data_IF_415493151543
#
_entry.id   IF_415493151543
#
_cell.length_a   1.000
_cell.length_b   1.000
_cell.length_c   1.000
_cell.angle_alpha   90.00
_cell.angle_beta   90.00
_cell.angle_gamma   90.00
#
_symmetry.space_group_name_H-M   'P 1'
#
loop_
_entity.id
_entity.type
_entity.pdbx_description
1 polymer ?
#
# COMPACT_ATOMS: atom_id res chain seq x y z
N UNK A 1 -1.59 2.08 4.33
CA UNK A 1 -2.47 1.52 5.00
C UNK A 1 -2.99 2.95 5.71
N UNK A 2 -4.22 3.57 4.77
CA UNK A 2 -5.07 4.20 5.06
C UNK A 2 -6.31 4.17 6.12
N UNK A 3 -6.91 2.75 5.70
CA UNK A 3 -8.08 2.42 6.33
C UNK A 3 -8.14 2.25 7.65
N UNK A 4 -6.73 1.51 7.92
CA UNK A 4 -6.10 1.10 9.36
C UNK A 4 -5.99 2.36 10.41
N UNK A 5 -5.29 3.43 9.91
CA UNK A 5 -5.34 4.72 10.35
C UNK A 5 -6.68 5.37 10.83
N UNK A 6 -7.44 5.51 9.85
CA UNK A 6 -8.50 6.15 9.95
C UNK A 6 -9.73 5.18 11.24
N UNK A 7 -9.49 3.97 11.35
CA UNK A 7 -10.39 2.99 11.82
C UNK A 7 -9.84 3.23 13.44
N UNK A 8 -8.11 3.75 13.43
CA UNK A 8 -8.57 4.07 15.36
C UNK A 8 -9.27 5.48 16.15
N UNK A 9 -10.30 5.94 15.46
CA UNK A 9 -10.67 6.76 15.52
C UNK A 9 -12.01 5.46 16.52
N UNK A 10 -11.74 4.61 16.25
CA UNK A 10 -12.60 3.49 16.94
C UNK A 10 -12.05 3.00 18.58
N UNK A 11 -11.34 3.18 18.19
CA UNK A 11 -9.96 2.35 19.53
C UNK A 11 -9.38 1.10 18.28
N UNK A 12 -8.19 1.18 19.25
CA UNK A 12 -7.49 0.35 18.32
C UNK A 12 -7.92 -1.37 18.21
N UNK A 13 -8.80 -1.93 19.26
CA UNK A 13 -9.10 -3.10 19.92
C UNK A 13 -9.82 -3.79 18.14
N UNK A 14 -11.00 -3.23 17.77
CA UNK A 14 -11.90 -3.55 17.17
C UNK A 14 -11.18 -4.00 15.50
N UNK A 15 -10.16 -2.48 15.08
CA UNK A 15 -9.48 -2.67 13.77
C UNK A 15 -8.34 -3.81 13.77
N UNK A 16 -7.69 -4.20 15.30
CA UNK A 16 -6.75 -5.37 15.41
C UNK A 16 -7.62 -6.75 15.05
N UNK A 17 -8.85 -7.10 16.19
CA UNK A 17 -9.49 -8.42 15.86
C UNK A 17 -9.53 -8.63 14.58
N UNK A 18 -10.02 -7.70 13.66
CA UNK A 18 -10.54 -8.05 12.23
C UNK A 18 -8.77 -8.27 11.43
N UNK A 19 -8.00 -6.67 11.54
CA UNK A 19 -7.19 -7.75 11.22
C UNK A 19 -6.05 -8.76 11.50
N UNK A 20 -6.39 -9.59 12.81
CA UNK A 20 -5.75 -10.56 12.71
C UNK A 20 -7.30 -11.65 12.16
N UNK A 21 -8.63 -11.81 12.67
CA UNK A 21 -9.15 -12.43 12.46
C UNK A 21 -9.72 -13.06 10.81
N UNK A 22 -10.23 -11.53 10.27
CA UNK A 22 -10.25 -11.69 8.70
C UNK A 22 -8.77 -11.71 7.60
N UNK A 23 -7.69 -11.40 8.20
CA UNK A 23 -7.00 -12.16 6.86
C UNK A 23 -6.38 -12.94 7.32
N UNK A 24 -6.48 -14.44 8.47
CA UNK A 24 -6.74 -15.32 8.18
C UNK A 24 -7.98 -16.31 7.77
N UNK A 25 -8.76 -15.95 8.13
CA UNK A 25 -10.35 -16.53 7.40
C UNK A 25 -10.81 -15.65 6.27
N UNK A 26 -10.39 -14.30 5.95
CA UNK A 26 -10.78 -14.15 5.05
C UNK A 26 -10.09 -13.78 3.43
N UNK A 27 -9.55 -13.20 4.20
CA UNK A 27 -8.15 -12.02 2.84
C UNK A 27 -7.25 -13.26 2.26
N UNK A 28 -6.27 -14.01 3.47
CA UNK A 28 -5.60 -15.15 3.17
C UNK A 28 -6.19 -16.38 2.38
N UNK A 29 -7.33 -16.41 2.88
CA UNK A 29 -8.00 -17.76 2.04
C UNK A 29 -8.52 -17.42 0.53
N UNK A 30 -9.03 -16.20 0.68
CA UNK A 30 -9.40 -15.76 -1.04
C UNK A 30 -8.37 -15.64 -2.13
N UNK A 31 -7.54 -14.88 -1.27
CA UNK A 31 -5.92 -14.77 -2.39
C UNK A 31 -5.58 -16.05 -2.67
N UNK A 32 -5.31 -17.14 -1.82
CA UNK A 32 -4.54 -18.14 -2.18
C UNK A 32 -5.62 -19.25 -2.54
N UNK A 33 -6.82 -19.37 -3.12
CA UNK A 33 -8.09 -20.09 -3.57
C UNK A 33 -8.30 -19.08 -4.83
N UNK A 34 -8.11 -18.08 -4.95
CA UNK A 34 -7.98 -17.42 -6.30
C UNK A 34 -6.99 -17.72 -7.36
N UNK A 35 -5.69 -17.67 -6.36
CA UNK A 35 -4.31 -18.07 -7.19
C UNK A 35 -4.42 -19.77 -7.54
N UNK A 36 -4.71 -20.09 -6.68
CA UNK A 36 -5.13 -21.92 -6.90
C UNK A 36 -5.30 -22.08 -8.08
N UNK A 37 -7.26 -21.45 -7.97
CA UNK A 37 -8.00 -21.99 -9.36
C UNK A 37 -7.44 -21.40 -10.99
N UNK A 38 -6.86 -20.06 -10.70
CA UNK A 38 -6.17 -19.31 -12.21
C UNK A 38 -5.06 -20.44 -12.37
N UNK A 39 -4.55 -21.08 -11.22
CA UNK A 39 -2.80 -21.66 -11.84
C UNK A 39 -3.89 -22.94 -12.41
N UNK A 40 -4.48 -23.61 -11.81
CA UNK A 40 -5.37 -24.45 -12.69
C UNK A 40 -6.03 -24.51 -13.86
N UNK A 41 -5.91 -23.33 -14.55
CA UNK A 41 -7.00 -22.64 -15.69
C UNK A 41 -5.91 -21.84 -16.70
N UNK A 42 -4.41 -22.34 -16.26
CA UNK A 42 -3.28 -21.72 -17.25
C UNK A 42 -3.03 -20.30 -16.97
N UNK A 43 -3.06 -19.62 -15.32
CA UNK A 43 -3.11 -18.46 -15.26
C UNK A 43 -4.07 -17.38 -16.04
N UNK A 44 -5.92 -17.32 -16.30
CA UNK A 44 -6.09 -16.95 -17.01
C UNK A 44 -7.03 -15.60 -15.80
N UNK A 45 -7.53 -14.81 -16.05
CA UNK A 45 -7.40 -14.13 -15.13
C UNK A 45 -9.05 -14.22 -14.48
N UNK A 46 -9.55 -13.09 -13.49
CA UNK A 46 -10.67 -13.28 -12.51
C UNK A 46 -11.89 -13.06 -13.66
N UNK A 47 -11.73 -12.31 -14.23
CA UNK A 47 -13.04 -12.15 -15.68
C UNK A 47 -12.96 -13.17 -16.42
N UNK A 48 -11.52 -13.44 -17.03
CA UNK A 48 -11.85 -14.81 -17.80
C UNK A 48 -12.67 -15.88 -16.98
N UNK A 49 -12.07 -15.98 -15.79
CA UNK A 49 -12.92 -17.48 -15.29
C UNK A 49 -14.06 -17.59 -14.77
N UNK A 50 -14.74 -16.07 -14.73
CA UNK A 50 -16.06 -15.86 -14.66
C UNK A 50 -16.93 -16.34 -15.90
N UNK A 51 -16.35 -15.75 -17.13
CA UNK A 51 -16.96 -15.97 -18.28
C UNK A 51 -17.15 -17.57 -18.98
N UNK A 52 -16.22 -18.28 -18.11
CA UNK A 52 -15.65 -19.36 -18.54
C UNK A 52 -16.94 -20.34 -17.83
N UNK A 53 -16.99 -19.81 -16.81
CA UNK A 53 -18.15 -20.34 -15.43
C UNK A 53 -19.68 -20.07 -15.73
N UNK A 54 -19.98 -19.09 -16.25
CA UNK A 54 -21.24 -18.48 -16.15
C UNK A 54 -21.32 -17.92 -17.71
N UNK A 55 -20.82 -17.80 -18.49
CA UNK A 55 -21.11 -17.83 -19.64
C UNK A 55 -20.21 -16.26 -20.24
N UNK A 56 -21.11 -15.89 -21.80
CA UNK A 56 -20.17 -14.94 -22.30
C UNK A 56 -20.48 -13.43 -21.54
N UNK A 57 -21.79 -13.39 -21.40
CA UNK A 57 -22.66 -11.93 -20.67
C UNK A 57 -22.14 -11.50 -19.15
N UNK A 58 -22.25 -12.87 -18.22
CA UNK A 58 -21.95 -12.60 -17.07
C UNK A 58 -20.13 -12.30 -16.76
N UNK A 59 -19.28 -12.65 -18.03
CA UNK A 59 -17.87 -12.54 -18.08
C UNK A 59 -17.52 -11.29 -18.26
N UNK A 60 -18.00 -10.66 -19.47
CA UNK A 60 -18.54 -9.39 -19.82
C UNK A 60 -18.61 -8.20 -18.65
N UNK A 61 -19.73 -9.12 -17.99
CA UNK A 61 -19.82 -7.59 -16.94
C UNK A 61 -18.80 -7.80 -15.89
N UNK A 62 -18.36 -8.76 -15.48
CA UNK A 62 -17.14 -9.45 -14.52
C UNK A 62 -15.86 -8.22 -15.08
N UNK A 63 -15.74 -8.43 -16.64
CA UNK A 63 -14.18 -7.81 -16.99
C UNK A 63 -14.53 -5.78 -16.82
N UNK A 64 -15.24 -5.60 -16.90
CA UNK A 64 -16.26 -4.26 -16.85
C UNK A 64 -16.26 -3.95 -15.81
N UNK A 65 -16.16 -4.65 -14.68
CA UNK A 65 -16.15 -4.29 -13.49
C UNK A 65 -14.99 -4.26 -12.70
N UNK A 66 -14.00 -5.45 -12.91
CA UNK A 66 -13.07 -5.45 -12.72
C UNK A 66 -11.74 -4.63 -13.31
N UNK A 67 -12.23 -3.87 -14.85
CA UNK A 67 -11.58 -3.19 -14.93
C UNK A 67 -11.38 -1.50 -14.44
N UNK A 68 -13.18 -1.09 -14.07
CA UNK A 68 -13.30 0.05 -13.25
C UNK A 68 -12.90 0.25 -11.66
N UNK A 69 -12.77 -0.76 -11.17
CA UNK A 69 -11.91 -0.65 -9.93
C UNK A 69 -10.49 -0.61 -9.81
N UNK A 70 -10.00 -1.50 -11.14
CA UNK A 70 -8.61 -1.33 -11.45
C UNK A 70 -8.14 -0.03 -11.08
N UNK A 71 -9.00 1.08 -11.79
CA UNK A 71 -8.86 2.02 -12.67
C UNK A 71 -8.77 3.01 -11.88
N UNK A 72 -9.86 2.92 -10.23
CA UNK A 72 -9.94 3.60 -9.49
C UNK A 72 -9.05 3.23 -8.05
N UNK A 73 -8.63 2.14 -8.31
CA UNK A 73 -7.09 1.78 -7.19
C UNK A 73 -5.97 2.31 -7.72
N UNK A 74 -5.53 2.60 -8.77
CA UNK A 74 -4.58 2.72 -9.45
C UNK A 74 -4.75 4.85 -9.40
N UNK A 75 -5.86 5.20 -9.41
CA UNK A 75 -5.61 6.32 -9.45
C UNK A 75 -5.48 6.68 -7.91
N UNK A 76 -5.99 6.17 -6.64
CA UNK A 76 -5.63 6.52 -5.23
C UNK A 76 -4.78 6.25 -4.91
N UNK A 77 -3.94 5.16 -5.68
CA UNK A 77 -2.28 4.96 -5.47
C UNK A 77 -0.97 5.98 -6.09
N UNK A 78 -1.86 6.55 -7.46
CA UNK A 78 -1.15 7.22 -7.78
C UNK A 78 -1.20 9.07 -6.86
N UNK A 79 -2.20 9.18 -6.40
CA UNK A 79 -2.57 10.09 -5.62
C UNK A 79 -1.93 10.03 -4.79
N UNK A 80 -1.61 9.21 -3.70
CA UNK A 80 -0.72 9.28 -2.54
C UNK A 80 0.76 9.26 -3.14
N UNK A 81 1.30 8.82 -4.22
CA UNK A 81 2.87 8.72 -4.80
C UNK A 81 2.52 10.42 -4.95
N UNK A 82 2.13 10.93 -5.77
CA UNK A 82 2.23 12.23 -5.97
C UNK A 82 2.05 13.52 -4.92
N UNK A 83 1.62 13.00 -3.93
CA UNK A 83 1.54 13.86 -2.49
C UNK A 83 2.45 13.74 -1.52
N UNK A 84 3.22 12.52 -1.54
CA UNK A 84 4.50 11.82 -1.13
C UNK A 84 5.93 12.42 -1.48
N UNK A 85 5.50 12.74 -3.25
CA UNK A 85 6.99 13.51 -3.72
C UNK A 85 6.98 14.82 -4.17
N UNK A 86 5.79 15.82 -4.07
CA UNK A 86 5.58 16.87 -4.51
C UNK A 86 6.23 17.76 -3.70
N UNK A 87 7.27 18.05 -4.07
CA UNK A 87 8.60 18.88 -3.44
C UNK A 87 9.46 18.26 -2.31
N UNK A 88 9.73 17.21 -2.87
CA UNK A 88 10.64 15.90 -2.53
C UNK A 88 11.51 15.84 -3.16
N UNK A 89 12.88 16.56 -3.42
CA UNK A 89 13.86 16.45 -4.24
C UNK A 89 14.26 14.96 -3.83
N UNK A 90 14.31 14.24 -2.77
CA UNK A 90 14.85 13.33 -1.91
C UNK A 90 14.00 12.21 -2.52
N UNK A 91 13.28 12.52 -2.26
CA UNK A 91 11.57 11.09 -2.66
C UNK A 91 12.10 10.71 -4.56
N UNK A 92 12.08 12.20 -5.40
CA UNK A 92 11.70 11.74 -6.72
C UNK A 92 13.09 11.43 -7.27
N UNK A 93 14.42 11.69 -6.57
CA UNK A 93 15.54 10.77 -6.88
C UNK A 93 15.69 9.36 -6.61
N UNK A 94 15.67 9.51 -5.44
CA UNK A 94 15.61 7.96 -4.83
C UNK A 94 14.53 7.14 -5.84
N UNK A 95 13.23 7.60 -6.15
CA UNK A 95 12.67 6.93 -7.51
C UNK A 95 12.87 6.75 -8.78
N UNK A 96 13.43 7.50 -9.26
CA UNK A 96 13.82 7.71 -10.40
C UNK A 96 15.39 7.26 -10.98
N UNK A 97 16.04 7.38 -9.65
CA UNK A 97 17.49 6.47 -10.00
C UNK A 97 16.78 4.44 -10.02
N UNK A 98 15.77 4.03 -9.25
CA UNK A 98 15.65 2.65 -9.24
C UNK A 98 15.35 2.45 -10.71
N UNK A 99 14.82 3.28 -11.75
CA UNK A 99 14.27 2.97 -12.89
C UNK A 99 15.18 2.35 -13.84
N UNK A 100 16.44 2.93 -13.63
CA UNK A 100 17.50 2.79 -14.61
C UNK A 100 18.67 1.42 -13.73
N UNK A 101 18.41 1.18 -12.71
CA UNK A 101 18.82 0.01 -11.90
C UNK A 101 18.02 -1.46 -12.09
N UNK A 102 16.84 -0.75 -12.34
CA UNK A 102 16.08 -2.40 -12.54
C UNK A 102 16.01 -2.40 -14.11
N UNK A 103 16.56 -1.87 -14.96
CA UNK A 103 16.66 -2.02 -16.11
C UNK A 103 18.30 -2.91 -16.47
N UNK A 104 18.77 -1.98 -15.52
CA UNK A 104 20.11 -2.73 -15.95
C UNK A 104 20.28 -4.26 -15.36
N UNK A 105 19.40 -4.69 -13.97
CA UNK A 105 19.33 -5.95 -13.34
C UNK A 105 18.31 -6.49 -14.34
N UNK A 106 17.72 -6.49 -14.70
CA UNK A 106 16.49 -7.43 -16.45
C UNK A 106 17.86 -7.57 -17.18
N UNK A 107 18.67 -6.76 -17.69
CA UNK A 107 19.56 -6.78 -18.98
C UNK A 107 20.67 -8.01 -18.33
N UNK A 108 21.11 -7.89 -16.93
CA UNK A 108 21.86 -8.43 -16.27
C UNK A 108 21.83 -9.57 -16.20
N UNK A 109 21.03 -10.10 -15.69
CA UNK A 109 19.84 -11.26 -15.76
C UNK A 109 19.67 -12.06 -16.85
N UNK A 110 19.60 -11.39 -18.23
CA UNK A 110 19.24 -11.98 -19.06
C UNK A 110 20.48 -12.44 -20.19
N UNK A 111 21.45 -10.81 -20.19
CA UNK A 111 22.49 -11.67 -20.96
C UNK A 111 23.80 -11.59 -20.56
N UNK A 112 24.15 -10.66 -19.30
CA UNK A 112 24.81 -11.15 -19.09
C UNK A 112 25.50 -12.06 -17.93
N UNK A 113 24.90 -12.82 -17.19
CA UNK A 113 24.69 -13.37 -16.48
C UNK A 113 23.73 -14.00 -16.05
N UNK A 114 22.99 -15.02 -17.15
CA UNK A 114 21.81 -16.41 -16.82
C UNK A 114 21.59 -16.72 -15.45
N UNK A 115 20.76 -16.59 -14.81
CA UNK A 115 20.55 -17.52 -13.47
C UNK A 115 21.20 -16.83 -12.57
N UNK A 116 21.92 -16.26 -12.24
CA UNK A 116 22.41 -15.76 -11.37
C UNK A 116 21.70 -14.68 -10.09
N UNK A 117 20.65 -15.16 -9.53
CA UNK A 117 19.88 -14.08 -9.31
C UNK A 117 20.69 -13.36 -7.75
N UNK A 118 21.15 -14.00 -7.09
CA UNK A 118 21.96 -13.89 -6.08
C UNK A 118 23.02 -12.64 -6.34
N UNK A 119 23.88 -12.61 -6.91
CA UNK A 119 24.68 -11.23 -8.07
C UNK A 119 23.97 -10.24 -7.80
N UNK A 120 22.93 -10.18 -8.55
CA UNK A 120 22.24 -8.92 -8.68
C UNK A 120 21.04 -8.90 -7.56
N UNK A 121 21.07 -9.74 -6.48
CA UNK A 121 20.16 -9.00 -5.47
C UNK A 121 21.21 -8.18 -4.76
N UNK A 122 22.09 -8.71 -4.35
CA UNK A 122 23.30 -7.82 -3.81
C UNK A 122 23.64 -6.41 -4.39
N UNK A 123 23.84 -6.65 -5.94
CA UNK A 123 23.75 -5.33 -6.90
C UNK A 123 22.84 -4.48 -6.38
N UNK A 124 21.94 -5.01 -6.52
CA UNK A 124 20.19 -3.96 -6.40
C UNK A 124 20.33 -3.75 -4.80
N UNK A 125 20.22 -4.68 -4.19
CA UNK A 125 20.43 -3.74 -2.83
C UNK A 125 21.65 -2.64 -2.42
N UNK A 126 22.65 -2.96 -2.95
CA UNK A 126 23.57 -1.73 -2.56
C UNK A 126 23.42 -0.68 -3.36
N UNK A 127 23.32 -0.50 -4.51
CA UNK A 127 22.46 0.55 -4.96
C UNK A 127 21.56 1.04 -4.89
N UNK A 128 20.70 0.56 -4.51
CA UNK A 128 19.45 1.27 -3.39
C UNK A 128 19.49 2.12 -2.06
N UNK A 129 20.96 1.48 -1.59
CA UNK A 129 20.90 2.19 -0.41
C UNK A 129 21.73 3.49 -0.57
N UNK A 130 22.50 3.14 -1.61
CA UNK A 130 23.02 4.18 -2.61
C UNK A 130 22.32 5.57 -2.96
N UNK A 131 21.37 4.64 -3.76
CA UNK A 131 20.19 6.05 -4.18
C UNK A 131 19.57 6.64 -2.97
N UNK A 132 19.08 6.17 -2.14
CA UNK A 132 18.64 6.59 -0.98
C UNK A 132 19.26 7.76 0.10
N UNK A 133 20.82 7.48 0.00
CA UNK A 133 21.84 8.21 0.71
C UNK A 133 22.24 9.30 -0.34
N UNK A 134 22.44 9.04 -1.46
CA UNK A 134 22.60 10.10 -2.74
C UNK A 134 21.62 11.01 -2.95
N UNK A 135 20.57 10.40 -2.93
CA UNK A 135 18.89 11.12 -2.38
C UNK A 135 19.49 12.19 -1.86
N UNK A 136 19.86 12.37 -0.37
CA UNK A 136 20.31 12.96 0.47
C UNK A 136 21.34 14.23 0.24
N UNK A 137 22.27 13.93 -0.72
CA UNK A 137 23.26 14.26 -1.06
C UNK A 137 22.95 15.58 -2.35
N UNK A 138 21.57 14.83 -2.70
CA UNK A 138 21.02 15.71 -4.46
C UNK A 138 19.91 16.94 -3.29
N UNK A 139 19.50 16.22 -2.26
CA UNK A 139 18.46 17.42 -1.96
C UNK A 139 19.04 18.66 -1.34
N UNK A 140 20.04 18.31 -0.70
CA UNK A 140 20.73 19.65 0.09
C UNK A 140 22.07 19.88 -0.80
N UNK A 141 21.96 19.74 -1.61
CA UNK A 141 22.85 20.37 -2.75
C UNK A 141 21.92 21.46 -3.33
N UNK A 142 22.21 22.82 -4.20
CA UNK A 142 21.34 23.90 -3.96
C UNK A 142 21.28 23.49 -5.58
N UNK A 143 21.82 22.63 -6.13
CA UNK A 143 22.17 23.10 -8.02
C UNK A 143 21.41 21.82 -8.43
N UNK A 144 21.50 20.80 -7.54
CA UNK A 144 21.19 19.59 -7.63
C UNK A 144 19.55 19.29 -7.34
N UNK A 145 18.99 19.90 -6.00
CA UNK A 145 17.49 19.88 -5.35
C UNK A 145 16.75 20.12 -6.78
N UNK A 146 16.96 21.90 -7.29
CA UNK A 146 15.83 21.85 -8.43
C UNK A 146 15.36 21.43 -9.41
N UNK A 147 16.36 20.13 -9.98
CA UNK A 147 16.21 19.11 -10.93
C UNK A 147 15.12 18.34 -10.77
N UNK A 148 15.10 18.09 -9.23
CA UNK A 148 14.56 16.81 -8.57
C UNK A 148 13.19 17.28 -7.99
N UNK A 149 13.12 19.21 -7.87
CA UNK A 149 11.45 19.22 -7.18
C UNK A 149 10.82 19.94 -7.96
N UNK A 150 9.19 18.98 -8.60
CA UNK A 150 8.20 18.93 -9.32
C UNK A 150 7.29 19.01 -8.21
N UNK A 151 6.26 19.95 -9.14
CA UNK A 151 5.14 19.94 -9.05
C UNK A 151 4.13 18.76 -8.91
N UNK A 152 2.74 18.69 -8.55
CA UNK A 152 2.25 17.63 -8.43
C UNK A 152 1.66 17.39 -9.69
N UNK A 153 1.61 18.44 -10.23
CA UNK A 153 0.88 18.31 -11.79
C UNK A 153 1.75 17.68 -12.71
N UNK A 154 3.07 18.25 -12.34
CA UNK A 154 4.42 17.27 -13.38
C UNK A 154 4.97 15.90 -13.34
N UNK A 155 4.51 16.22 -11.79
CA UNK A 155 4.57 14.36 -10.89
C UNK A 155 3.33 13.50 -11.80
N UNK A 156 2.17 14.10 -11.88
CA UNK A 156 1.04 13.51 -12.71
C UNK A 156 1.80 13.10 -14.08
N UNK A 157 1.76 14.30 -14.97
CA UNK A 157 2.02 13.97 -16.13
C UNK A 157 2.96 12.72 -16.38
N UNK A 158 4.48 12.56 -15.52
CA UNK A 158 5.39 11.92 -15.37
C UNK A 158 5.09 10.60 -15.19
N UNK A 159 4.29 10.58 -14.19
CA UNK A 159 3.63 8.90 -13.53
C UNK A 159 2.73 8.44 -15.03
N UNK A 160 2.06 8.97 -15.63
CA UNK A 160 1.25 8.93 -17.02
C UNK A 160 2.21 8.34 -17.65
N UNK A 161 3.54 9.42 -18.23
CA UNK A 161 3.98 8.57 -19.01
C UNK A 161 4.81 7.66 -18.55
N UNK A 162 5.58 7.89 -17.37
CA UNK A 162 5.83 6.14 -17.07
C UNK A 162 5.23 4.78 -17.29
N UNK A 163 3.87 5.38 -16.56
CA UNK A 163 3.21 4.31 -17.22
C UNK A 163 2.85 3.21 -18.02
N UNK A 164 2.59 3.91 -19.08
CA UNK A 164 2.63 4.01 -20.58
C UNK A 164 4.00 3.32 -21.06
N UNK A 165 4.90 3.78 -20.66
CA UNK A 165 6.20 3.24 -21.03
C UNK A 165 6.63 1.85 -20.47
N UNK A 166 6.07 1.67 -19.25
CA UNK A 166 6.14 0.35 -18.13
C UNK A 166 5.09 -0.82 -18.98
N UNK A 167 3.76 -0.35 -19.20
CA UNK A 167 3.04 -1.20 -19.67
C UNK A 167 3.76 -1.78 -21.56
N UNK A 168 4.16 -1.28 -22.23
CA UNK A 168 4.69 -1.41 -23.76
C UNK A 168 6.20 -2.22 -23.71
N UNK A 169 6.94 -1.77 -22.46
CA UNK A 169 8.21 -2.38 -22.63
C UNK A 169 8.16 -3.98 -21.15
N UNK A 170 8.81 -4.88 -22.01
CA UNK A 170 8.53 -6.64 -21.58
C UNK A 170 8.99 -6.11 -20.10
N UNK A 171 7.89 -7.37 -19.28
CA UNK A 171 7.82 -7.66 -18.36
C UNK A 171 9.34 -7.75 -17.37
N UNK A 172 9.95 -8.50 -18.04
CA UNK A 172 11.37 -9.30 -17.76
C UNK A 172 12.33 -7.88 -17.81
N UNK A 173 11.84 -7.11 -18.38
CA UNK A 173 12.99 -5.86 -18.64
C UNK A 173 12.74 -4.98 -17.24
N UNK A 174 11.62 -4.36 -16.86
CA UNK A 174 11.48 -3.44 -16.08
C UNK A 174 10.46 -4.21 -14.67
N UNK A 175 9.15 -4.50 -15.17
CA UNK A 175 8.81 -5.01 -14.45
C UNK A 175 8.74 -5.71 -13.14
N UNK A 176 9.14 -7.00 -13.38
CA UNK A 176 9.78 -8.01 -12.60
C UNK A 176 11.21 -6.91 -11.45
N UNK A 177 12.46 -7.11 -12.66
CA UNK A 177 13.35 -6.46 -11.63
C UNK A 177 13.52 -5.53 -10.61
N UNK A 178 12.14 -4.37 -11.09
CA UNK A 178 11.77 -3.80 -10.35
C UNK A 178 10.60 -3.94 -8.71
N UNK A 179 10.09 -4.81 -9.50
CA UNK A 179 9.15 -5.85 -8.41
C UNK A 179 10.16 -6.43 -6.96
N UNK A 180 10.84 -6.53 -8.02
CA UNK A 180 11.77 -7.84 -6.90
C UNK A 180 13.10 -6.71 -6.26
N UNK A 181 13.26 -5.78 -6.72
CA UNK A 181 14.24 -4.76 -5.97
C UNK A 181 13.04 -4.36 -5.01
N UNK A 182 11.73 -3.41 -5.60
CA UNK A 182 10.82 -2.87 -4.02
C UNK A 182 10.77 -3.52 -2.75
N UNK A 183 10.73 -5.29 -3.18
CA UNK A 183 10.60 -6.18 -2.19
C UNK A 183 11.56 -6.55 -1.06
N UNK A 184 12.86 -6.14 -1.43
CA UNK A 184 13.80 -6.15 -0.26
C UNK A 184 13.74 -4.72 0.33
N UNK A 185 13.45 -3.44 -0.06
CA UNK A 185 12.92 -1.90 0.46
C UNK A 185 11.96 -2.59 1.24
N UNK A 186 10.87 -3.18 0.74
CA UNK A 186 9.74 -2.98 1.56
C UNK A 186 10.07 -4.37 2.85
N UNK A 187 10.68 -5.18 2.59
CA UNK A 187 10.90 -6.32 3.56
C UNK A 187 11.83 -5.78 4.75
N UNK A 188 12.92 -4.93 4.28
CA UNK A 188 14.01 -4.04 5.25
C UNK A 188 13.02 -3.06 5.90
N UNK A 189 12.81 -2.32 5.65
CA UNK A 189 11.71 -0.93 6.10
C UNK A 189 10.72 -2.11 7.05
N UNK A 190 9.42 -3.42 6.72
CA UNK A 190 9.17 -3.47 7.75
C UNK A 190 9.55 -4.42 8.71
N UNK A 191 10.71 -4.52 8.59
CA UNK A 191 11.75 -5.26 9.76
C UNK A 191 12.28 -4.66 10.37
N UNK A 192 12.56 -3.38 10.12
CA UNK A 192 13.59 -2.04 10.88
C UNK A 192 11.82 -1.43 11.63
N UNK A 193 10.84 -1.28 11.12
CA UNK A 193 10.06 -0.87 11.85
C UNK A 193 8.81 -1.48 13.02
N UNK A 194 8.89 -3.10 12.54
CA UNK A 194 9.16 -4.06 13.71
C UNK A 194 9.87 -3.72 14.94
N UNK A 195 10.93 -4.31 14.60
CA UNK A 195 12.38 -3.90 15.61
C UNK A 195 12.29 -2.59 16.60
N UNK A 196 11.87 -1.22 15.44
CA UNK A 196 11.69 -0.24 15.97
C UNK A 196 11.18 -0.04 17.24
N UNK A 197 9.35 -0.70 17.12
CA UNK A 197 8.67 -0.52 17.92
C UNK A 197 8.59 -1.85 18.86
N UNK A 198 9.06 -2.76 19.15
CA UNK A 198 9.67 -3.67 20.25
C UNK A 198 10.28 -2.80 20.49
N UNK A 199 11.69 -2.06 20.66
CA UNK A 199 12.84 -1.36 21.28
C UNK A 199 11.88 -0.33 22.03
N UNK A 200 11.36 0.44 21.30
CA UNK A 200 10.71 1.43 21.65
C UNK A 200 9.33 1.53 22.71
N UNK A 201 8.79 0.15 22.58
CA UNK A 201 7.61 0.25 23.68
C UNK A 201 6.83 1.16 23.60
N UNK A 202 6.21 1.50 22.48
CA UNK A 202 5.61 2.98 22.60
C UNK A 202 4.02 2.68 23.51
N UNK A 203 3.82 3.43 24.23
CA UNK A 203 2.29 3.59 25.41
C UNK A 203 1.66 3.61 24.08
N UNK A 204 0.49 2.60 24.01
CA UNK A 204 -0.98 3.15 23.05
C UNK A 204 -1.55 4.43 24.37
N UNK A 205 -1.83 5.16 23.64
CA UNK A 205 -2.16 6.78 23.94
C UNK A 205 -3.93 6.49 23.85
N UNK A 206 -4.28 6.43 22.58
CA UNK A 206 -5.87 5.83 22.17
C UNK A 206 -6.60 4.57 23.15
N UNK A 207 -7.31 4.73 23.91
CA UNK A 207 -8.30 3.41 24.37
C UNK A 207 -8.39 2.23 23.75
N UNK A 208 -8.51 1.03 24.33
CA UNK A 208 -9.32 -0.16 23.47
C UNK A 208 -10.46 0.50 22.68
N UNK A 209 -11.48 1.04 23.24
CA UNK A 209 -12.63 1.27 22.95
C UNK A 209 -12.65 2.77 23.02
N UNK A 210 -13.04 3.65 22.00
CA UNK A 210 -13.23 5.12 22.05
C UNK A 210 -15.25 5.58 22.40
N UNK A 211 -15.32 6.43 22.67
CA UNK A 211 -16.64 6.62 22.69
C UNK A 211 -17.56 7.18 21.46
N UNK A 212 -16.43 6.62 20.38
CA UNK A 212 -17.08 6.67 18.66
C UNK A 212 -17.27 5.52 17.79
N UNK A 213 -17.31 4.28 18.72
CA UNK A 213 -17.97 2.88 18.40
C UNK A 213 -19.27 2.78 17.78
N UNK A 214 -20.35 4.11 18.67
CA UNK A 214 -21.49 4.29 18.14
C UNK A 214 -21.69 4.50 16.41
N UNK A 215 -20.56 5.30 15.68
CA UNK A 215 -20.46 5.78 14.51
C UNK A 215 -20.33 7.45 14.42
N UNK A 216 -20.51 7.87 15.89
CA UNK A 216 -20.40 9.42 15.96
C UNK A 216 -19.30 10.21 15.65
N UNK A 217 -18.57 9.26 14.93
CA UNK A 217 -16.84 9.85 14.81
C UNK A 217 -16.73 11.12 13.93
N UNK A 218 -15.69 11.65 13.93
CA UNK A 218 -15.43 12.92 13.52
C UNK A 218 -14.22 12.65 12.12
N UNK A 219 -13.99 11.56 12.22
CA UNK A 219 -13.12 11.70 10.89
C UNK A 219 -13.80 10.10 9.71
N UNK A 220 -14.95 9.57 10.32
CA UNK A 220 -16.26 9.07 9.37
C UNK A 220 -17.26 8.87 10.64
N UNK A 221 -18.44 9.29 9.62
CA UNK A 221 -19.63 8.82 10.34
C UNK A 221 -20.37 7.48 9.94
N UNK A 222 -20.89 6.66 10.61
CA UNK A 222 -21.25 5.40 10.53
C UNK A 222 -20.76 4.18 11.37
N UNK A 223 -21.46 3.63 11.23
CA UNK A 223 -21.74 2.20 12.59
C UNK A 223 -20.69 1.61 12.46
N UNK A 224 -19.82 1.00 13.44
CA UNK A 224 -18.89 0.11 13.70
C UNK A 224 -18.42 -1.34 12.66
N UNK A 225 -19.89 -2.15 12.39
CA UNK A 225 -20.00 -2.80 11.42
C UNK A 225 -21.01 -2.13 10.69
N UNK A 226 -20.29 -1.52 9.42
CA UNK A 226 -19.90 -2.15 8.10
C UNK A 226 -18.45 -1.48 7.90
N UNK A 227 -18.32 -0.54 8.22
CA UNK A 227 -16.92 0.21 8.44
C UNK A 227 -15.57 -0.44 8.79
N UNK A 228 -15.66 -1.20 9.73
CA UNK A 228 -14.49 -2.48 9.61
C UNK A 228 -14.18 -3.54 8.70
N UNK A 229 -15.27 -3.91 7.91
CA UNK A 229 -15.08 -4.78 6.78
C UNK A 229 -14.76 -3.97 5.35
N UNK A 230 -14.90 -2.54 5.23
CA UNK A 230 -14.67 -1.76 4.17
C UNK A 230 -13.91 -1.04 4.31
N UNK A 231 -13.49 -0.86 5.08
CA UNK A 231 -12.21 0.43 4.79
C UNK A 231 -10.41 -0.45 6.32
N UNK A 232 -10.67 -1.52 6.66
CA UNK A 232 -9.73 -2.53 6.86
C UNK A 232 -9.62 -3.07 5.73
N UNK A 233 -10.44 -3.15 4.98
CA UNK A 233 -10.44 -4.05 4.06
C UNK A 233 -8.30 -4.30 3.14
N UNK A 234 -7.66 -3.13 3.15
CA UNK A 234 -6.42 -3.58 2.23
C UNK A 234 -5.70 -4.07 3.73
N UNK A 235 -6.02 -4.54 4.57
CA UNK A 235 -4.63 -5.22 5.59
C UNK A 235 -5.80 -6.47 6.19
N UNK A 236 -7.14 -6.94 5.85
CA UNK A 236 -7.46 -8.05 6.29
C UNK A 236 -8.17 -8.57 5.04
N UNK A 237 -8.73 -8.13 4.01
CA UNK A 237 -9.02 -8.44 2.77
C UNK A 237 -8.88 -7.75 1.63
N UNK A 238 -7.90 -8.57 0.66
CA UNK A 238 -7.63 -7.50 -0.64
C UNK A 238 -8.39 -7.95 -2.10
N UNK A 239 -9.21 -6.87 -2.19
CA UNK A 239 -9.52 -6.96 -3.78
C UNK A 239 -8.56 -7.12 -5.06
N UNK A 240 -7.56 -6.31 -4.84
CA UNK A 240 -6.74 -6.08 -5.94
C UNK A 240 -5.32 -7.47 -5.73
N UNK A 241 -5.06 -7.96 -4.76
CA UNK A 241 -4.20 -8.72 -4.74
C UNK A 241 -4.66 -10.44 -5.01
N UNK A 242 -6.32 -10.42 -5.38
CA UNK A 242 -7.01 -11.61 -5.77
C UNK A 242 -7.22 -11.09 -7.19
N UNK A 243 -6.95 -10.16 -7.85
CA UNK A 243 -7.04 -9.50 -9.47
C UNK A 243 -5.50 -9.58 -9.70
N UNK A 244 -4.55 -10.30 -8.93
CA UNK A 244 -2.82 -9.92 -9.09
C UNK A 244 -2.60 -11.46 -9.11
N UNK A 245 -3.27 -12.45 -7.91
CA UNK A 245 -3.05 -13.28 -7.87
C UNK A 245 -4.02 -14.44 -9.08
N UNK A 246 -4.54 -14.07 -9.91
CA UNK A 246 -5.48 -14.66 -11.09
C UNK A 246 -4.84 -14.29 -12.27
N UNK A 247 -3.82 -13.16 -11.99
CA UNK A 247 -2.95 -12.49 -13.56
C UNK A 247 -1.74 -12.77 -13.30
N UNK A 248 -0.90 -12.40 -12.77
CA UNK A 248 0.52 -12.72 -12.82
C UNK A 248 1.35 -13.83 -11.94
N UNK A 249 0.99 -13.50 -11.04
CA UNK A 249 1.25 -14.62 -9.85
C UNK A 249 1.13 -16.38 -10.52
N UNK A 250 0.56 -16.67 -10.93
CA UNK A 250 -0.03 -17.98 -11.39
C UNK A 250 1.04 -18.08 -12.21
N UNK A 251 1.36 -17.32 -13.64
CA UNK A 251 2.60 -17.71 -14.36
C UNK A 251 4.02 -17.13 -14.14
N UNK A 252 4.28 -16.86 -12.88
CA UNK A 252 5.36 -16.84 -12.19
C UNK A 252 5.66 -18.16 -11.01
N UNK A 253 5.17 -18.27 -10.36
CA UNK A 253 4.66 -19.93 -10.05
C UNK A 253 5.93 -20.92 -10.36
N UNK A 254 7.09 -21.27 -9.66
CA UNK A 254 7.68 -22.38 -10.26
C UNK A 254 7.10 -24.21 -10.33
N UNK A 255 6.07 -24.16 -9.08
CA UNK A 255 5.12 -25.21 -8.52
C UNK A 255 4.02 -24.72 -8.11
N UNK A 256 3.13 -25.84 -7.98
CA UNK A 256 1.64 -25.40 -6.87
C UNK A 256 1.84 -25.26 -5.60
N UNK A 257 3.03 -26.27 -5.00
CA UNK A 257 3.68 -25.89 -3.73
C UNK A 257 3.56 -25.23 -2.88
N UNK A 258 4.50 -24.20 -3.51
CA UNK A 258 4.64 -22.44 -3.16
C UNK A 258 3.52 -21.61 -3.26
N UNK A 259 1.99 -21.97 -4.07
CA UNK A 259 0.86 -21.26 -4.13
C UNK A 259 0.23 -21.16 -2.64
N UNK A 260 0.32 -21.48 -1.44
CA UNK A 260 0.33 -21.21 -0.28
C UNK A 260 0.82 -20.36 0.71
N UNK A 261 2.13 -20.55 0.09
CA UNK A 261 3.04 -19.43 0.73
C UNK A 261 3.59 -18.49 0.22
N UNK A 262 2.83 -18.05 -1.15
CA UNK A 262 2.95 -17.10 -1.98
C UNK A 262 1.30 -16.04 -1.77
N UNK A 263 0.37 -17.05 -1.85
CA UNK A 263 -1.05 -16.74 -1.81
C UNK A 263 -1.36 -16.14 -0.59
N UNK A 264 -1.58 -16.96 0.66
CA UNK A 264 -1.63 -17.43 1.91
C UNK A 264 -0.39 -16.06 2.47
N UNK A 265 0.64 -16.27 2.65
CA UNK A 265 1.78 -15.70 3.40
C UNK A 265 2.04 -14.48 2.83
N UNK A 266 1.61 -14.28 1.87
CA UNK A 266 2.00 -12.81 0.90
C UNK A 266 0.47 -11.48 2.21
N UNK A 267 -0.70 -12.37 1.56
CA UNK A 267 -1.35 -11.78 2.39
C UNK A 267 -1.37 -11.54 3.71
N UNK A 268 -0.71 -12.60 4.95
CA UNK A 268 -0.15 -12.24 6.25
C UNK A 268 0.90 -11.31 6.60
N UNK A 269 2.05 -11.25 5.49
CA UNK A 269 3.11 -9.96 5.71
C UNK A 269 1.74 -8.69 5.67
N UNK A 270 0.95 -8.62 4.36
CA UNK A 270 0.15 -7.41 4.25
C UNK A 270 -0.37 -7.16 5.53
N UNK A 271 -1.03 -7.64 6.38
CA UNK A 271 -1.74 -7.62 8.00
C UNK A 271 -0.62 -7.02 8.95
N UNK A 272 0.33 -7.78 8.72
CA UNK A 272 1.19 -7.36 9.83
C UNK A 272 1.89 -6.04 9.78
N UNK A 273 2.02 -5.30 8.17
CA UNK A 273 2.01 -3.96 7.96
C UNK A 273 1.10 -3.23 8.47
N UNK A 274 -0.31 -4.08 8.42
CA UNK A 274 -1.85 -3.18 8.78
C UNK A 274 -1.50 -2.99 10.32
N UNK A 275 -1.22 -3.81 10.81
CA UNK A 275 -0.85 -3.67 12.23
C UNK A 275 -0.11 -2.82 13.33
N UNK A 276 1.32 -2.63 12.23
CA UNK A 276 1.62 -1.64 12.69
C UNK A 276 1.91 -0.31 12.44
N UNK A 277 0.96 -0.01 11.10
CA UNK A 277 0.25 1.26 10.92
C UNK A 277 -0.75 1.23 12.04
N UNK A 278 -1.59 0.63 12.45
CA UNK A 278 -2.38 0.77 13.84
C UNK A 278 -1.62 1.02 14.80
N UNK A 279 -0.66 0.06 15.27
CA UNK A 279 0.20 1.01 16.51
C UNK A 279 0.89 2.47 15.74
N UNK A 280 1.42 2.93 15.06
CA UNK A 280 1.93 4.37 14.79
C UNK A 280 0.42 5.01 15.03
N UNK A 281 -0.58 4.83 14.33
CA UNK A 281 -2.11 5.42 14.87
C UNK A 281 -2.37 5.96 16.32
N UNK A 282 -2.24 4.53 16.78
CA UNK A 282 -2.42 4.60 18.35
C UNK A 282 -1.58 5.00 19.31
N UNK A 283 -0.53 5.44 18.83
CA UNK A 283 0.63 6.37 19.82
C UNK A 283 0.45 7.93 20.09
N UNK A 284 -0.17 8.20 18.87
CA UNK A 284 -0.39 9.63 18.63
C UNK A 284 -1.73 10.36 19.69
N UNK A 285 -1.74 10.99 20.17
CA UNK A 285 -2.18 11.92 20.99
C UNK A 285 -3.83 11.92 20.25
N UNK A 286 -4.91 11.36 21.18
CA UNK A 286 -6.03 11.60 20.06
C UNK A 286 -6.66 12.39 19.96
N UNK A 287 -5.96 13.45 20.68
CA UNK A 287 -6.52 15.26 20.20
C UNK A 287 -5.91 15.63 18.99
N UNK A 288 -4.74 15.25 19.04
CA UNK A 288 -3.96 15.26 17.51
C UNK A 288 -3.92 14.69 16.07
N UNK A 289 -4.54 12.96 16.69
CA UNK A 289 -4.77 12.23 15.72
C UNK A 289 -6.10 12.87 14.89
N UNK A 290 -6.86 13.20 15.82
CA UNK A 290 -8.18 13.23 15.49
C UNK A 290 -8.25 14.74 14.37
N UNK A 291 -7.65 15.82 14.50
CA UNK A 291 -6.98 17.15 14.14
C UNK A 291 -6.48 16.99 12.80
N UNK A 292 -5.97 16.21 12.54
CA UNK A 292 -4.87 15.65 11.02
C UNK A 292 -5.77 14.87 10.45
N UNK A 293 -6.61 14.00 10.69
CA UNK A 293 -7.51 13.02 10.17
C UNK A 293 -9.18 13.65 9.71
N UNK A 294 -9.73 14.58 10.50
CA UNK A 294 -11.11 15.02 10.46
C UNK A 294 -10.81 16.24 9.01
N UNK A 295 -12.32 16.46 8.63
CA UNK A 295 -12.20 17.29 7.83
C UNK A 295 -12.35 18.46 8.05
N UNK A 296 -11.41 19.84 7.98
CA UNK A 296 -11.10 21.07 8.36
C UNK A 296 -12.41 21.44 9.14
N UNK A 297 -13.17 21.64 8.19
CA UNK A 297 -14.73 21.65 8.53
C UNK A 297 -15.32 21.27 10.10
N UNK A 298 -14.69 20.38 10.31
CA UNK A 298 -15.25 19.47 11.65
C UNK A 298 -14.33 19.86 12.62
N UNK A 299 -13.16 20.29 12.69
CA UNK A 299 -12.42 21.05 13.48
C UNK A 299 -12.50 22.14 13.96
N UNK A 300 -13.16 23.42 13.15
CA UNK A 300 -13.70 24.20 13.20
C UNK A 300 -15.17 24.60 13.89
N UNK A 301 -16.32 23.77 13.34
CA UNK A 301 -17.15 23.52 14.21
C UNK A 301 -17.21 23.16 15.86
N UNK A 302 -16.20 22.51 15.95
CA UNK A 302 -15.99 22.21 17.72
C UNK A 302 -15.45 22.77 18.39
N UNK A 303 -14.45 23.33 17.94
CA UNK A 303 -13.43 24.83 18.66
C UNK A 303 -13.96 25.29 18.89
N UNK A 304 -14.85 26.40 18.08
CA UNK A 304 -15.52 27.39 17.66
C UNK A 304 -16.67 27.90 18.86
N UNK A 305 -17.36 25.98 19.51
CA UNK A 305 -18.07 25.89 20.78
C UNK A 305 -17.13 26.54 21.91
N UNK A 306 -16.30 25.74 21.77
CA UNK A 306 -15.26 25.48 23.19
C UNK A 306 -14.84 26.82 23.56
N UNK A 307 -14.04 27.68 22.23
CA UNK A 307 -13.39 28.89 22.37
C UNK A 307 -14.61 29.70 23.44
N UNK A 308 -16.18 29.86 22.94
CA UNK A 308 -16.58 31.18 23.67
C UNK A 308 -17.47 30.33 24.75
N UNK A 309 -17.07 29.27 25.25
CA UNK A 309 -17.59 28.58 26.84
C UNK A 309 -16.55 28.86 27.97
N UNK A 310 -15.38 29.52 27.11
CA UNK A 310 -13.98 29.75 28.27
C UNK A 310 -14.13 31.02 28.78
N UNK A 311 -14.84 31.87 27.72
CA UNK A 311 -14.78 33.74 28.41
C UNK A 311 -15.75 33.78 29.33
N UNK A 312 -15.17 34.34 30.58
CA UNK A 312 -15.88 34.79 31.51
C UNK A 312 -17.29 35.69 31.28
N UNK A 313 -18.50 35.07 31.33
CA UNK A 313 -19.33 36.27 31.37
C UNK A 313 -19.21 37.11 32.82
N UNK A 314 -18.71 38.01 32.60
CA UNK A 314 -18.80 39.48 33.43
C UNK A 314 -19.01 40.53 32.64
N UNK A 315 -20.78 40.55 32.84
CA UNK A 315 -21.24 42.19 32.40
C UNK A 315 -20.80 42.59 31.12
#
# INVERSE_FOLDING_TARGET
MVGQVLAAQMGYLPGMIWLLAGVVLAGAVQDFMVLFVSTRRDGRSLGELVKEEMGPTAGVIALVACFMIMVIILAVLAMIVVKALTHSPWGTYTVAFTIPLALFMGIYLRYLRPGRIGEVSVIGLVFLIFAIISGGWVAESPTWAPYFDFTGVQLTWMLVGYGFVAAVLPVWLLLAPRDYLSTFLKNRTIVGLAVGILIMRPTLTMPALTKFVDGTGPVWTGNLFPFLFITIACGAVSGFHALISSGTTPKMLANEGQACFIGYGGMLMESFVAIMALVSACIIDPGVYFAMNSPMAACWLRQGRRMWSLLPRRW
#
